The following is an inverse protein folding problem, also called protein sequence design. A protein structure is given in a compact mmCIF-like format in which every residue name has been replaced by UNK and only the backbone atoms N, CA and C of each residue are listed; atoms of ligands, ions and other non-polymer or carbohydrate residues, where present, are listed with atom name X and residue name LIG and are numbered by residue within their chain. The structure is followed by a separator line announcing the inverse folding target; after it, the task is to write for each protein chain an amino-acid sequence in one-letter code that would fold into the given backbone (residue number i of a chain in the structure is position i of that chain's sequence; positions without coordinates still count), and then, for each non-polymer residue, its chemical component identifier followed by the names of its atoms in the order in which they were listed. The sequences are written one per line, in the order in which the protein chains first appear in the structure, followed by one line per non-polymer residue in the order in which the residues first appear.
data_IF_984415540409
#
_entry.id   IF_984415540409
#
_cell.length_a   1.000
_cell.length_b   1.000
_cell.length_c   1.000
_cell.angle_alpha   90.00
_cell.angle_beta   90.00
_cell.angle_gamma   90.00
#
_symmetry.space_group_name_H-M   'P 1'
#
loop_
_entity.id
_entity.type
_entity.pdbx_description
1 polymer ?
#
# COMPACT_ATOMS: atom_id res chain seq x y z
N UNK A 1 14.55 2.18 -32.36
CA UNK A 1 13.49 1.47 -32.58
C UNK A 1 14.01 0.48 -31.33
N UNK A 2 14.90 -0.14 -31.25
CA UNK A 2 15.24 -1.12 -29.89
C UNK A 2 15.42 -0.36 -28.63
N UNK A 3 14.97 0.58 -28.10
CA UNK A 3 14.99 1.33 -27.13
C UNK A 3 13.40 1.03 -26.45
N UNK A 4 11.88 1.31 -27.64
CA UNK A 4 11.02 1.19 -27.63
C UNK A 4 10.50 -0.55 -27.07
N UNK A 5 11.20 -1.07 -27.77
CA UNK A 5 11.03 -2.61 -27.87
C UNK A 5 11.88 -2.96 -26.27
N UNK A 6 12.71 -2.63 -25.81
CA UNK A 6 13.18 -2.90 -24.49
C UNK A 6 12.47 -1.76 -23.67
N UNK A 7 12.03 -0.86 -23.38
CA UNK A 7 10.76 -0.21 -22.77
C UNK A 7 10.04 -1.12 -22.55
N UNK A 8 9.04 -1.39 -23.73
CA UNK A 8 7.58 -2.76 -24.05
C UNK A 8 8.03 -3.50 -22.82
N UNK A 9 9.02 -4.55 -23.16
CA UNK A 9 9.43 -5.96 -22.66
C UNK A 9 9.90 -5.59 -21.17
N UNK A 10 10.13 -4.61 -20.49
CA UNK A 10 10.46 -3.89 -19.37
C UNK A 10 9.02 -3.95 -18.76
N UNK A 11 8.19 -2.79 -19.18
CA UNK A 11 6.71 -2.64 -18.55
C UNK A 11 6.05 -3.89 -18.39
N UNK A 12 6.36 -4.92 -19.82
CA UNK A 12 5.10 -5.91 -19.27
C UNK A 12 5.71 -7.46 -18.66
N UNK A 13 7.20 -7.46 -18.32
CA UNK A 13 7.67 -7.56 -17.48
C UNK A 13 7.00 -7.07 -15.87
N UNK A 14 7.39 -5.57 -15.40
CA UNK A 14 7.20 -5.22 -14.24
C UNK A 14 5.74 -5.32 -13.97
N UNK A 15 4.50 -5.04 -14.84
CA UNK A 15 3.52 -5.34 -14.55
C UNK A 15 2.90 -6.84 -14.58
N UNK A 16 3.76 -7.53 -14.69
CA UNK A 16 3.79 -9.40 -14.59
C UNK A 16 3.98 -9.75 -13.10
N UNK A 17 5.11 -9.00 -12.46
CA UNK A 17 5.85 -8.95 -11.77
C UNK A 17 4.64 -8.61 -10.41
N UNK A 18 4.35 -7.10 -10.69
CA UNK A 18 3.28 -6.59 -9.69
C UNK A 18 1.86 -7.13 -9.56
N UNK A 19 1.72 -8.05 -10.38
CA UNK A 19 0.48 -8.89 -10.48
C UNK A 19 0.48 -10.35 -9.59
N UNK A 20 2.02 -10.67 -9.83
CA UNK A 20 1.96 -11.55 -8.90
C UNK A 20 2.51 -11.69 -7.68
N UNK A 21 3.02 -10.34 -7.11
CA UNK A 21 3.19 -10.12 -6.22
C UNK A 21 2.10 -10.00 -5.47
N UNK A 22 0.59 -8.98 -5.79
CA UNK A 22 -0.29 -8.64 -5.16
C UNK A 22 -0.86 -9.74 -5.29
N UNK A 23 -1.34 -10.88 -5.99
CA UNK A 23 -1.87 -12.68 -6.03
C UNK A 23 -0.91 -13.49 -4.70
N UNK A 24 0.49 -13.08 -4.23
CA UNK A 24 0.83 -13.41 -3.68
C UNK A 24 0.21 -13.18 -1.98
N UNK A 25 -0.32 -11.38 -2.25
CA UNK A 25 -0.80 -11.22 -0.77
C UNK A 25 -1.84 -11.58 0.01
N UNK A 26 -2.49 -12.20 -1.35
CA UNK A 26 -4.01 -12.44 -1.33
C UNK A 26 -4.05 -14.12 -0.66
N UNK A 27 -2.57 -14.56 -0.79
CA UNK A 27 -2.73 -16.08 -0.64
C UNK A 27 -1.23 -16.43 0.51
N UNK A 28 -1.58 -15.13 1.08
CA UNK A 28 -0.88 -15.24 2.39
C UNK A 28 0.72 -15.56 2.06
N UNK A 29 1.45 -15.42 1.14
CA UNK A 29 3.14 -15.17 1.00
C UNK A 29 3.25 -14.12 1.14
N UNK A 30 3.59 -13.54 1.91
CA UNK A 30 4.27 -11.97 2.14
C UNK A 30 5.31 -11.94 2.51
N UNK A 31 6.17 -13.08 2.27
CA UNK A 31 7.68 -12.62 2.56
C UNK A 31 7.95 -13.11 0.80
N UNK A 32 7.51 -13.43 0.19
CA UNK A 32 7.39 -13.75 -1.65
C UNK A 32 7.20 -12.57 -1.88
N UNK A 33 5.84 -11.90 -1.90
CA UNK A 33 5.59 -11.17 -2.15
C UNK A 33 6.50 -9.61 -2.14
N UNK A 34 6.44 -9.52 -0.68
CA UNK A 34 7.73 -8.32 -0.36
C UNK A 34 8.99 -8.26 -1.47
N UNK A 35 9.69 -9.46 -1.65
CA UNK A 35 10.88 -9.72 -2.62
C UNK A 35 10.40 -9.33 -3.85
N UNK A 36 9.42 -9.60 -4.71
CA UNK A 36 8.97 -9.50 -6.15
C UNK A 36 8.86 -7.90 -6.30
N UNK A 37 8.14 -6.98 -4.96
CA UNK A 37 7.77 -5.36 -5.36
C UNK A 37 9.29 -5.32 -5.15
N UNK A 38 10.42 -5.22 -4.25
CA UNK A 38 11.42 -4.95 -4.16
C UNK A 38 12.24 -4.65 -5.40
N UNK A 39 12.12 -5.41 -5.65
CA UNK A 39 12.82 -5.89 -7.23
C UNK A 39 12.11 -4.52 -8.61
N UNK A 40 10.72 -4.67 -7.97
CA UNK A 40 9.94 -3.63 -9.02
C UNK A 40 9.91 -2.07 -8.63
N UNK A 41 10.52 -2.15 -7.34
CA UNK A 41 9.99 -0.71 -6.73
C UNK A 41 10.64 0.40 -7.06
N UNK A 42 11.11 0.67 -7.99
CA UNK A 42 11.76 1.69 -9.08
C UNK A 42 11.37 1.67 -10.35
N UNK A 43 10.30 0.66 -10.94
CA UNK A 43 10.25 1.10 -11.89
C UNK A 43 9.16 1.88 -12.28
N UNK A 44 9.17 2.67 -13.37
CA UNK A 44 8.37 3.55 -13.91
C UNK A 44 6.88 2.92 -14.72
N UNK A 45 6.81 2.25 -14.44
CA UNK A 45 5.73 1.26 -15.06
C UNK A 45 4.96 0.47 -13.93
N UNK A 46 4.94 0.94 -13.36
CA UNK A 46 3.69 0.70 -11.87
C UNK A 46 3.64 1.95 -11.53
N UNK A 47 2.36 1.93 -10.91
CA UNK A 47 1.81 2.64 -9.97
C UNK A 47 2.36 2.65 -8.80
N UNK A 48 3.47 3.98 -8.44
CA UNK A 48 4.16 3.89 -7.12
C UNK A 48 3.26 4.02 -5.65
N UNK A 49 1.82 4.57 -6.02
CA UNK A 49 1.00 4.48 -4.58
C UNK A 49 0.33 2.85 -4.34
N UNK A 50 -0.02 2.01 -5.57
CA UNK A 50 -0.18 1.04 -5.56
C UNK A 50 0.92 -0.10 -5.21
N UNK A 51 2.27 0.32 -5.79
CA UNK A 51 3.01 -0.52 -5.37
C UNK A 51 3.52 -0.34 -3.55
N UNK A 52 3.74 0.73 -2.78
CA UNK A 52 3.76 1.45 -2.10
C UNK A 52 2.96 0.30 -0.81
N UNK A 53 1.68 0.40 -1.64
CA UNK A 53 0.43 -0.06 -0.46
C UNK A 53 0.49 -1.58 -0.34
N UNK A 54 0.88 -1.95 -1.12
CA UNK A 54 0.84 -3.61 -1.45
C UNK A 54 2.55 -3.96 -1.14
N UNK A 55 3.56 -3.29 -0.93
CA UNK A 55 4.95 -3.55 0.04
C UNK A 55 4.23 -3.47 1.66
N UNK A 56 4.17 -2.26 1.93
CA UNK A 56 2.95 -2.00 3.43
C UNK A 56 1.93 -3.52 3.35
N UNK A 57 1.32 -3.60 2.74
CA UNK A 57 0.72 -4.97 2.73
C UNK A 57 1.43 -6.35 3.31
N UNK A 58 2.16 -6.44 2.67
CA UNK A 58 3.06 -7.78 2.48
C UNK A 58 4.05 -7.55 4.03
N UNK A 59 4.66 -6.27 4.41
CA UNK A 59 5.50 -6.22 5.53
C UNK A 59 4.31 -6.39 6.97
N UNK A 60 3.20 -5.67 6.39
CA UNK A 60 2.26 -6.00 7.74
C UNK A 60 1.40 -7.40 8.08
N UNK A 61 1.40 -8.26 6.95
CA UNK A 61 1.05 -9.33 6.63
C UNK A 61 2.66 -10.51 7.53
N UNK A 62 3.44 -9.80 7.41
CA UNK A 62 4.75 -10.50 8.04
C UNK A 62 4.60 -9.79 9.89
N UNK A 63 3.81 -8.87 10.31
CA UNK A 63 3.71 -8.55 11.66
C UNK A 63 4.95 -7.44 11.71
N UNK A 64 5.49 -6.94 10.62
CA UNK A 64 7.16 -6.23 10.44
C UNK A 64 5.91 -4.75 10.19
N UNK A 65 4.80 -4.28 11.27
CA UNK A 65 4.08 -3.11 11.57
C UNK A 65 4.57 -1.85 11.55
N UNK A 66 6.26 -1.28 12.00
CA UNK A 66 6.41 -0.12 11.82
C UNK A 66 7.46 -0.12 10.44
N UNK A 67 7.54 -0.56 9.66
CA UNK A 67 8.36 -1.26 8.21
C UNK A 67 7.38 -1.11 6.98
N UNK A 68 5.81 -1.60 7.43
CA UNK A 68 4.57 -1.44 6.81
C UNK A 68 3.93 0.16 7.03
N UNK A 69 4.28 0.48 7.79
CA UNK A 69 3.55 2.28 8.30
C UNK A 69 4.43 2.86 7.49
N UNK A 70 5.88 3.03 7.53
CA UNK A 70 6.83 3.66 6.56
C UNK A 70 6.40 3.88 5.00
N UNK A 71 5.77 2.79 4.55
CA UNK A 71 5.37 2.49 3.40
C UNK A 71 4.06 3.13 2.78
N UNK A 72 3.25 2.87 3.83
CA UNK A 72 1.83 3.45 3.38
C UNK A 72 2.07 5.22 4.24
N UNK A 73 3.46 5.59 4.29
CA UNK A 73 3.61 7.22 4.87
C UNK A 73 3.79 7.15 2.94
N UNK A 74 4.41 6.47 2.51
CA UNK A 74 5.19 6.85 1.30
C UNK A 74 4.15 6.37 -0.13
N UNK A 75 3.11 5.88 -0.26
CA UNK A 75 1.84 5.84 -0.58
C UNK A 75 1.09 6.97 -0.59
N UNK A 76 0.76 7.32 0.37
CA UNK A 76 0.16 9.23 1.07
C UNK A 76 0.85 10.51 0.87
N UNK A 77 2.84 10.32 0.30
CA UNK A 77 3.33 11.07 -0.09
C UNK A 77 3.05 11.34 -1.51
N UNK A 78 2.91 10.39 -2.89
CA UNK A 78 2.71 10.20 -3.52
C UNK A 78 1.38 10.57 -4.24
N UNK A 79 0.69 11.23 -3.27
CA UNK A 79 -0.53 11.74 -3.22
C UNK A 79 -1.80 10.58 -3.68
N UNK A 80 -1.90 9.70 -2.11
CA UNK A 80 -2.91 8.97 -2.75
C UNK A 80 -3.96 9.48 -2.30
N UNK A 81 -5.14 9.28 -3.20
CA UNK A 81 -6.13 9.41 -3.19
C UNK A 81 -7.76 8.40 -2.81
N UNK A 82 -6.64 7.59 -2.96
CA UNK A 82 -7.52 6.15 -2.42
C UNK A 82 -7.72 6.14 -0.74
N UNK A 83 -9.09 6.38 -0.26
CA UNK A 83 -9.54 6.22 1.18
C UNK A 83 -8.78 4.86 1.77
N UNK A 84 -8.72 3.85 1.49
CA UNK A 84 -8.32 2.96 1.89
C UNK A 84 -7.16 2.75 2.44
N UNK A 85 -6.35 3.20 1.69
CA UNK A 85 -4.53 3.67 2.43
C UNK A 85 -4.70 4.24 3.58
N UNK A 86 -5.33 5.59 3.65
CA UNK A 86 -5.32 6.17 5.13
C UNK A 86 -6.39 5.56 5.74
N UNK A 87 -7.07 4.38 5.40
CA UNK A 87 -7.74 3.88 6.89
C UNK A 87 -7.04 2.40 7.10
N UNK A 88 -6.07 1.92 6.01
CA UNK A 88 -4.93 1.16 6.68
C UNK A 88 -3.84 1.37 7.34
N UNK A 89 -3.41 2.93 7.29
CA UNK A 89 -2.33 3.71 8.06
C UNK A 89 -3.26 4.01 9.50
N UNK A 90 -4.31 3.82 9.49
CA UNK A 90 -5.38 4.12 10.80
C UNK A 90 -4.68 3.12 11.86
N UNK A 91 -5.82 1.56 10.65
CA UNK A 91 -5.35 0.85 11.42
C UNK A 91 -4.12 0.07 11.93
N UNK A 92 -3.11 0.28 11.48
CA UNK A 92 -1.60 -0.11 11.12
C UNK A 92 -1.04 1.02 13.09
N UNK A 93 -1.57 2.07 12.78
CA UNK A 93 -1.22 3.10 13.87
C UNK A 93 -2.13 2.68 15.43
N UNK A 94 -3.67 2.29 15.08
CA UNK A 94 -4.20 1.70 16.29
C UNK A 94 -3.23 0.50 16.79
N UNK A 95 -2.88 -0.47 15.96
CA UNK A 95 -2.10 -1.87 16.50
C UNK A 95 -1.06 -1.36 16.90
N UNK A 96 -0.06 0.15 16.57
CA UNK A 96 1.08 0.47 17.51
C UNK A 96 0.82 1.62 18.58
N UNK A 97 -0.73 1.47 18.44
CA UNK A 97 -1.14 2.43 20.14
C UNK A 97 -0.78 3.56 19.87
N UNK A 98 -0.84 4.19 18.66
CA UNK A 98 -0.16 5.52 17.77
C UNK A 98 -2.10 6.21 17.88
N UNK A 99 -2.16 6.23 19.08
CA UNK A 99 -4.12 7.42 18.93
C UNK A 99 -4.37 8.61 17.35
N UNK A 100 -2.96 9.57 18.04
CA UNK A 100 -3.42 10.76 17.56
C UNK A 100 -3.23 10.15 16.17
N UNK A 101 -2.23 9.74 15.87
CA UNK A 101 -2.05 9.49 13.98
C UNK A 101 -3.06 8.94 13.51
N UNK A 102 -3.36 7.73 14.47
CA UNK A 102 -4.69 6.76 13.85
C UNK A 102 -5.93 7.80 13.67
N UNK A 103 -6.00 8.63 14.49
CA UNK A 103 -7.38 9.29 14.25
C UNK A 103 -7.28 10.61 12.83
N UNK A 104 -6.25 11.27 13.12
CA UNK A 104 -5.78 12.08 11.43
C UNK A 104 -6.20 11.31 10.71
N UNK A 105 -4.98 10.15 10.59
CA UNK A 105 -5.73 9.01 9.25
C UNK A 105 -6.73 8.65 8.50
N UNK A 106 -7.71 8.06 10.12
CA UNK A 106 -9.08 8.04 9.87
C UNK A 106 -10.05 8.73 8.98
N UNK A 107 -9.57 10.00 9.66
CA UNK A 107 -10.39 11.48 9.39
C UNK A 107 -10.32 11.95 7.71
N UNK A 108 -8.69 11.70 7.39
CA UNK A 108 -8.64 11.68 5.62
C UNK A 108 -9.39 10.80 5.13
N UNK A 109 -9.37 9.43 5.42
CA UNK A 109 -10.09 8.58 4.68
C UNK A 109 -11.73 8.78 5.00
N UNK A 110 -12.16 9.09 6.00
CA UNK A 110 -13.31 10.29 5.87
C UNK A 110 -13.82 11.13 5.12
N UNK A 111 -12.74 12.13 4.72
CA UNK A 111 -12.73 13.39 4.20
C UNK A 111 -12.98 12.65 2.48
N UNK A 112 -11.97 11.75 1.95
CA UNK A 112 -11.65 11.00 0.72
C UNK A 112 -13.25 10.55 0.27
N UNK A 113 -13.47 9.50 1.18
CA UNK A 113 -15.10 8.95 1.00
C UNK A 113 -16.13 8.68 1.92
N UNK A 114 -16.72 9.87 2.46
CA UNK A 114 -17.68 10.17 3.26
C UNK A 114 -19.30 9.53 3.57
N UNK A 115 -19.27 8.94 2.24
CA UNK A 115 -20.25 7.80 2.28
C UNK A 115 -20.22 6.47 2.57
N UNK A 116 -19.25 6.31 3.07
CA UNK A 116 -18.32 5.14 3.45
C UNK A 116 -18.54 5.42 5.07
N UNK A 117 -20.14 5.06 5.61
CA UNK A 117 -19.95 4.93 6.68
C UNK A 117 -19.33 4.25 7.77
N UNK A 118 -18.44 2.88 7.58
CA UNK A 118 -17.71 2.15 8.62
C UNK A 118 -16.65 2.70 8.58
N UNK A 119 -16.37 3.83 7.71
CA UNK A 119 -14.75 4.83 8.67
C UNK A 119 -15.20 5.12 10.13
N UNK A 120 -16.50 6.60 9.62
CA UNK A 120 -17.14 6.46 11.01
C UNK A 120 -17.14 5.62 12.25
N UNK A 121 -17.56 4.00 12.07
CA UNK A 121 -17.69 3.44 12.94
C UNK A 121 -15.92 2.87 13.26
N UNK A 122 -15.20 3.03 12.36
CA UNK A 122 -13.91 2.26 12.58
C UNK A 122 -13.22 4.13 13.99
N UNK A 123 -13.25 5.04 12.98
CA UNK A 123 -12.84 6.20 14.35
C UNK A 123 -13.46 5.94 15.69
N UNK A 124 -14.96 5.55 16.08
CA UNK A 124 -15.39 5.85 17.20
C UNK A 124 -14.41 4.71 18.37
N UNK A 125 -13.78 3.26 17.62
CA UNK A 125 -12.88 2.34 18.57
C UNK A 125 -11.30 2.46 18.18
N UNK A 126 -10.99 3.73 17.63
CA UNK A 126 -9.63 4.80 18.18
C UNK A 126 -9.41 5.38 19.27
#
# INVERSE_FOLDING_TARGET
MFAKIKSFIQKFKDNKSFRDASKKIDEGYFKEAEKILIEIKDSPYVEKEMLFFNLAGALIGQDKLKEGEKYLHKAVEVEAEQDYIWATLAEVNVLQRKWDEAEKAINKAIELEPDKSFYEIKKEVI
#
